data_IF_857189773814
#
_entry.id   IF_857189773814
#
_cell.length_a   1.000
_cell.length_b   1.000
_cell.length_c   1.000
_cell.angle_alpha   90.00
_cell.angle_beta   90.00
_cell.angle_gamma   90.00
#
_symmetry.space_group_name_H-M   'P 1'
#
loop_
_entity.id
_entity.type
_entity.pdbx_description
1 polymer ?
#
# COMPACT_ATOMS: atom_id res chain seq x y z
N UNK A 1 76.26 -61.04 -16.93
CA UNK A 1 76.91 -61.10 -15.28
C UNK A 1 77.06 -59.92 -14.78
N UNK A 2 76.73 -59.21 -13.50
CA UNK A 2 75.84 -58.80 -13.35
C UNK A 2 75.56 -57.32 -12.49
N UNK A 3 74.92 -56.80 -11.99
CA UNK A 3 73.47 -57.11 -10.89
C UNK A 3 72.11 -56.48 -11.28
N UNK A 4 71.19 -56.79 -11.45
CA UNK A 4 69.78 -56.18 -11.36
C UNK A 4 69.12 -55.85 -10.16
N UNK A 5 68.26 -54.85 -9.79
CA UNK A 5 67.45 -54.43 -8.84
C UNK A 5 66.58 -53.49 -9.34
N UNK A 6 65.41 -53.96 -9.47
CA UNK A 6 64.01 -53.59 -9.58
C UNK A 6 63.48 -52.81 -8.65
N UNK A 7 62.21 -52.32 -8.41
CA UNK A 7 61.05 -52.10 -7.95
C UNK A 7 60.01 -50.81 -8.71
N UNK A 8 59.22 -51.61 -8.93
CA UNK A 8 57.66 -50.97 -8.57
C UNK A 8 57.02 -49.59 -9.55
N UNK A 9 56.32 -49.59 -10.49
CA UNK A 9 54.90 -48.94 -10.70
C UNK A 9 55.01 -48.13 -9.48
N UNK A 10 54.39 -46.80 -10.06
CA UNK A 10 53.14 -46.09 -10.10
C UNK A 10 52.33 -45.13 -10.85
N UNK A 11 50.87 -45.42 -11.57
CA UNK A 11 50.61 -44.75 -12.89
C UNK A 11 50.13 -43.68 -12.42
N UNK A 12 50.17 -42.49 -12.66
CA UNK A 12 49.62 -41.39 -12.79
C UNK A 12 48.46 -41.23 -13.39
N UNK A 13 47.08 -41.72 -13.43
CA UNK A 13 46.13 -41.31 -14.12
C UNK A 13 45.90 -39.58 -14.34
N UNK A 14 46.39 -38.90 -14.72
CA UNK A 14 45.64 -37.66 -14.92
C UNK A 14 44.10 -37.78 -15.40
N UNK A 15 43.25 -37.59 -14.54
CA UNK A 15 41.83 -38.13 -14.33
C UNK A 15 41.87 -36.20 -14.36
N UNK A 16 41.47 -36.10 -15.67
CA UNK A 16 40.34 -34.97 -16.17
C UNK A 16 39.35 -34.53 -15.57
N UNK A 17 39.04 -34.28 -14.35
CA UNK A 17 37.66 -33.53 -13.85
C UNK A 17 37.56 -32.23 -14.40
N UNK A 18 36.59 -32.99 -15.94
CA UNK A 18 35.93 -31.59 -15.94
C UNK A 18 35.26 -31.16 -14.76
N UNK A 19 35.29 -29.66 -14.39
CA UNK A 19 34.21 -29.07 -14.15
C UNK A 19 33.28 -28.51 -14.41
N UNK A 20 32.25 -29.54 -14.65
CA UNK A 20 30.49 -28.69 -15.21
C UNK A 20 30.35 -27.68 -14.41
N UNK A 21 30.48 -26.48 -15.27
CA UNK A 21 30.11 -25.48 -14.02
C UNK A 21 28.88 -25.57 -14.62
N UNK A 22 27.65 -25.91 -13.81
CA UNK A 22 26.06 -25.90 -13.35
C UNK A 22 26.30 -24.44 -13.34
N UNK A 23 26.25 -23.42 -13.95
CA UNK A 23 25.17 -22.22 -14.48
C UNK A 23 23.95 -22.82 -14.18
N UNK A 24 23.64 -22.66 -12.43
CA UNK A 24 22.28 -22.48 -12.05
C UNK A 24 21.85 -21.22 -12.86
N UNK A 25 20.76 -20.60 -13.18
CA UNK A 25 20.36 -19.58 -14.05
C UNK A 25 19.71 -18.86 -12.44
N UNK A 26 19.98 -17.87 -11.95
CA UNK A 26 19.57 -17.08 -10.82
C UNK A 26 18.17 -17.15 -11.51
N UNK A 27 16.92 -17.74 -10.77
CA UNK A 27 15.84 -18.50 -11.41
C UNK A 27 15.15 -16.93 -11.04
N UNK A 28 14.97 -16.36 -12.83
CA UNK A 28 14.35 -15.20 -12.42
C UNK A 28 12.50 -16.02 -12.86
N UNK A 29 11.68 -15.86 -11.97
CA UNK A 29 10.41 -15.82 -11.57
C UNK A 29 9.52 -15.61 -13.14
N UNK A 30 8.92 -16.98 -13.43
CA UNK A 30 7.93 -16.66 -14.58
C UNK A 30 7.12 -15.89 -14.38
N UNK A 31 6.56 -14.83 -15.58
CA UNK A 31 5.78 -14.48 -15.54
C UNK A 31 4.45 -15.25 -16.17
N UNK A 32 3.80 -14.96 -15.43
CA UNK A 32 2.35 -15.89 -15.28
C UNK A 32 1.19 -14.88 -15.53
N UNK A 33 -0.05 -15.27 -16.02
CA UNK A 33 -1.04 -14.92 -16.61
C UNK A 33 -1.66 -14.44 -15.29
N UNK A 34 -2.47 -13.40 -15.28
CA UNK A 34 -3.04 -13.03 -13.79
C UNK A 34 -4.45 -13.29 -13.90
N UNK A 35 -4.89 -13.35 -12.31
CA UNK A 35 -6.33 -13.79 -12.11
C UNK A 35 -7.20 -12.56 -12.04
N UNK A 36 -8.75 -12.84 -12.48
CA UNK A 36 -8.91 -11.55 -12.43
C UNK A 36 -10.50 -12.09 -11.50
N UNK A 37 -10.67 -10.89 -10.23
CA UNK A 37 -11.71 -11.42 -9.56
C UNK A 37 -12.79 -9.99 -10.11
N UNK A 38 -13.86 -10.04 -10.05
CA UNK A 38 -14.97 -8.99 -10.35
C UNK A 38 -15.45 -8.57 -8.95
N UNK A 39 -15.95 -7.87 -8.55
CA UNK A 39 -16.57 -7.28 -7.06
C UNK A 39 -18.11 -7.35 -7.66
N UNK A 40 -18.71 -7.89 -7.00
CA UNK A 40 -20.09 -7.88 -7.37
C UNK A 40 -21.13 -6.46 -7.62
N UNK A 41 -22.10 -6.83 -8.39
CA UNK A 41 -22.73 -5.50 -8.61
C UNK A 41 -23.76 -4.70 -7.64
N UNK A 42 -23.99 -4.16 -8.21
CA UNK A 42 -25.30 -3.42 -6.98
C UNK A 42 -26.26 -4.05 -6.85
N UNK A 43 -26.52 -3.89 -5.39
CA UNK A 43 -27.94 -5.31 -4.90
C UNK A 43 -27.56 -7.00 -4.69
N UNK A 44 -26.84 -7.01 -5.12
CA UNK A 44 -26.44 -8.09 -4.70
C UNK A 44 -25.99 -8.31 -3.09
N UNK A 45 -27.60 -8.45 -2.19
CA UNK A 45 -27.65 -8.02 -0.97
C UNK A 45 -27.14 -9.31 -0.82
N UNK A 46 -25.60 -9.46 -0.09
CA UNK A 46 -25.12 -10.65 1.14
C UNK A 46 -25.58 -10.04 2.45
N UNK A 47 -26.26 -10.98 2.94
CA UNK A 47 -26.83 -10.55 4.57
C UNK A 47 -25.48 -10.37 5.03
N UNK A 48 -25.07 -9.94 6.03
CA UNK A 48 -23.78 -9.56 7.27
C UNK A 48 -23.56 -11.08 7.23
N UNK A 49 -22.56 -11.05 6.75
CA UNK A 49 -21.81 -12.19 7.06
C UNK A 49 -21.17 -12.20 7.79
N UNK A 50 -21.09 -13.22 8.69
CA UNK A 50 -20.12 -13.16 10.54
C UNK A 50 -18.51 -13.33 9.56
N UNK A 51 -17.02 -12.43 10.41
CA UNK A 51 -15.89 -12.53 9.79
C UNK A 51 -15.44 -13.64 9.40
N UNK A 52 -15.55 -14.96 9.94
CA UNK A 52 -15.30 -16.40 9.51
C UNK A 52 -16.29 -16.73 8.09
N UNK A 53 -17.04 -16.15 7.57
CA UNK A 53 -17.46 -16.33 6.20
C UNK A 53 -17.19 -15.79 4.88
N UNK A 54 -15.97 -14.60 5.08
CA UNK A 54 -15.84 -13.45 4.36
C UNK A 54 -14.50 -14.35 3.46
N UNK A 55 -13.77 -15.64 3.78
CA UNK A 55 -12.97 -16.30 3.59
C UNK A 55 -12.70 -16.34 2.25
N UNK A 56 -12.55 -15.71 1.08
CA UNK A 56 -12.88 -15.84 -0.23
C UNK A 56 -12.82 -14.05 -0.69
N UNK A 57 -12.30 -13.35 -1.89
CA UNK A 57 -11.93 -12.46 -2.49
C UNK A 57 -13.26 -11.59 -2.87
N UNK A 58 -13.82 -12.48 -3.67
CA UNK A 58 -15.37 -11.86 -3.74
C UNK A 58 -16.34 -11.45 -3.09
N UNK A 59 -16.61 -12.35 -1.96
CA UNK A 59 -17.54 -11.76 -0.86
C UNK A 59 -16.88 -10.54 0.38
N UNK A 60 -15.39 -10.94 0.68
CA UNK A 60 -14.81 -9.32 1.36
C UNK A 60 -14.84 -8.57 0.61
N UNK A 61 -14.46 -8.14 -0.79
CA UNK A 61 -14.89 -7.05 -1.88
C UNK A 61 -16.43 -6.22 -1.22
N UNK A 62 -17.38 -7.72 -1.53
CA UNK A 62 -18.63 -7.02 -1.62
C UNK A 62 -18.79 -6.57 -0.33
N UNK A 63 -18.32 -6.95 0.93
CA UNK A 63 -18.68 -6.64 2.39
C UNK A 63 -17.91 -5.26 2.58
N UNK A 64 -16.79 -5.26 2.11
CA UNK A 64 -16.25 -3.94 1.62
C UNK A 64 -16.68 -3.06 0.93
N UNK A 65 -17.40 -2.73 -0.07
CA UNK A 65 -18.23 -2.05 -0.71
C UNK A 65 -19.14 -1.83 -0.08
N UNK A 66 -20.17 -2.38 0.07
CA UNK A 66 -21.01 -1.95 1.22
C UNK A 66 -21.40 -1.26 2.47
N UNK A 67 -19.80 -1.23 2.74
CA UNK A 67 -19.50 -0.99 4.16
C UNK A 67 -19.42 0.84 3.57
N UNK A 68 -18.65 0.76 2.50
CA UNK A 68 -17.96 2.22 2.02
C UNK A 68 -19.66 2.97 1.77
N UNK A 69 -20.33 2.12 1.04
CA UNK A 69 -21.66 3.27 0.97
C UNK A 69 -22.35 3.28 1.77
N UNK A 70 -22.85 2.28 2.46
CA UNK A 70 -24.01 2.31 3.45
C UNK A 70 -23.63 3.34 5.16
N UNK A 71 -22.55 3.01 5.29
CA UNK A 71 -21.46 3.81 6.63
C UNK A 71 -20.71 5.02 6.39
N UNK A 72 -19.69 4.48 5.38
CA UNK A 72 -18.94 5.69 5.06
C UNK A 72 -19.85 6.92 3.91
N UNK A 73 -20.91 6.39 3.33
CA UNK A 73 -21.57 7.38 2.78
C UNK A 73 -20.78 7.63 0.97
N UNK A 74 -20.09 6.50 0.72
CA UNK A 74 -19.20 7.18 -0.53
C UNK A 74 -19.54 6.55 -1.88
N UNK A 75 -19.09 6.51 -3.05
CA UNK A 75 -19.55 6.07 -4.12
C UNK A 75 -18.65 4.93 -4.05
N UNK A 76 -20.01 3.95 -5.17
CA UNK A 76 -19.55 2.59 -5.30
C UNK A 76 -18.13 2.61 -6.92
N UNK A 77 -17.61 1.87 -5.84
CA UNK A 77 -16.12 2.13 -7.52
C UNK A 77 -16.55 0.55 -7.92
N UNK A 78 -16.45 1.21 -9.36
CA UNK A 78 -16.50 -0.04 -10.68
C UNK A 78 -15.51 -0.79 -10.61
N UNK A 79 -13.96 -1.10 -10.12
CA UNK A 79 -13.11 -1.94 -10.23
C UNK A 79 -13.10 -3.34 -10.03
N UNK A 80 -12.41 -3.86 -10.87
CA UNK A 80 -11.92 -5.72 -11.10
C UNK A 80 -10.88 -5.65 -9.93
N UNK A 81 -10.63 -6.69 -9.12
CA UNK A 81 -8.94 -7.12 -8.61
C UNK A 81 -8.24 -8.12 -9.47
N UNK A 82 -6.99 -7.56 -9.99
CA UNK A 82 -5.86 -8.43 -10.77
C UNK A 82 -5.20 -8.84 -9.79
N UNK A 83 -4.86 -10.05 -9.80
CA UNK A 83 -4.34 -10.96 -8.73
C UNK A 83 -3.10 -10.90 -9.60
N UNK A 84 -1.60 -10.96 -9.46
CA UNK A 84 -0.85 -11.18 -10.43
C UNK A 84 0.36 -12.17 -9.17
N UNK A 85 0.28 -12.98 -9.81
CA UNK A 85 1.14 -14.63 -9.31
C UNK A 85 2.30 -14.24 -8.61
N UNK A 86 2.88 -13.08 -8.72
CA UNK A 86 4.05 -13.19 -8.25
C UNK A 86 4.80 -11.54 -8.73
N UNK A 87 5.86 -10.77 -8.10
CA UNK A 87 6.35 -10.00 -8.02
C UNK A 87 6.69 -9.45 -9.91
N UNK A 88 7.34 -10.22 -10.38
CA UNK A 88 7.72 -9.93 -11.87
C UNK A 88 6.58 -10.01 -12.67
N UNK A 89 4.93 -10.82 -12.61
CA UNK A 89 3.84 -10.47 -13.04
C UNK A 89 3.48 -9.62 -12.78
N UNK A 90 3.71 -8.92 -11.32
CA UNK A 90 2.97 -7.33 -10.82
C UNK A 90 3.82 -6.32 -11.54
N UNK A 91 4.83 -6.50 -11.76
CA UNK A 91 5.90 -4.95 -12.36
C UNK A 91 5.35 -5.23 -14.18
N UNK A 92 5.10 -6.14 -15.02
CA UNK A 92 4.71 -6.56 -15.88
C UNK A 92 3.43 -5.71 -16.09
N UNK A 93 2.49 -6.15 -15.54
CA UNK A 93 1.61 -5.25 -15.50
C UNK A 93 1.50 -4.15 -15.42
N UNK A 94 1.92 -3.58 -14.20
CA UNK A 94 2.46 -2.04 -14.19
C UNK A 94 3.05 -1.61 -15.46
N UNK A 95 3.98 -1.82 -15.91
CA UNK A 95 4.54 -1.61 -17.50
C UNK A 95 3.11 -1.14 -18.45
N UNK A 96 2.16 -2.42 -18.58
CA UNK A 96 1.53 -2.60 -19.81
C UNK A 96 0.24 -1.81 -19.32
N UNK A 97 -0.08 -0.84 -17.99
CA UNK A 97 -0.98 -0.07 -17.84
C UNK A 97 -0.19 1.25 -17.71
N UNK A 98 1.41 1.45 -18.44
CA UNK A 98 1.47 3.04 -18.43
C UNK A 98 2.75 3.48 -17.52
N UNK A 99 3.43 2.65 -16.16
CA UNK A 99 4.34 3.31 -15.29
C UNK A 99 5.82 3.46 -16.33
N UNK A 100 6.41 4.10 -15.87
CA UNK A 100 7.65 3.90 -16.90
C UNK A 100 8.22 3.06 -15.74
N UNK A 101 9.27 2.52 -15.97
CA UNK A 101 9.97 1.30 -15.68
C UNK A 101 10.79 1.50 -14.43
N UNK A 102 11.35 2.48 -14.55
CA UNK A 102 11.61 2.60 -13.05
C UNK A 102 10.39 2.56 -11.78
N UNK A 103 9.98 3.79 -12.20
CA UNK A 103 8.41 3.46 -11.14
C UNK A 103 7.56 2.31 -11.04
N UNK A 104 7.63 1.39 -12.16
CA UNK A 104 7.13 0.06 -11.92
C UNK A 104 8.04 -0.88 -11.01
N UNK A 105 9.28 -1.24 -10.81
CA UNK A 105 10.22 -1.85 -10.79
C UNK A 105 9.94 -1.38 -9.24
N UNK A 106 9.59 -0.30 -8.33
CA UNK A 106 9.92 0.51 -6.97
C UNK A 106 8.19 0.20 -6.86
N UNK A 107 7.22 0.20 -7.36
CA UNK A 107 6.04 0.31 -7.04
C UNK A 107 5.81 -1.40 -6.99
N UNK A 108 6.52 -1.99 -7.52
CA UNK A 108 6.42 -3.86 -7.28
C UNK A 108 6.80 -4.43 -6.00
N UNK A 109 7.42 -3.38 -5.68
CA UNK A 109 7.98 -3.73 -4.15
C UNK A 109 6.38 -3.51 -2.90
N UNK A 110 5.03 -2.61 -3.63
CA UNK A 110 4.32 -2.67 -2.89
C UNK A 110 3.15 -3.86 -2.84
N UNK A 111 2.36 -4.48 -1.96
CA UNK A 111 1.45 -5.57 -1.68
C UNK A 111 0.35 -5.35 -2.99
N UNK A 112 0.20 -4.03 -3.11
CA UNK A 112 -0.83 -3.77 -4.34
C UNK A 112 -1.00 -1.99 -4.39
N UNK A 113 -1.81 -2.05 -5.56
CA UNK A 113 -1.93 -0.55 -6.21
C UNK A 113 -3.96 -0.53 -6.47
N UNK A 114 -4.05 0.32 -5.78
CA UNK A 114 -5.33 0.96 -5.99
C UNK A 114 -5.69 1.88 -7.61
N UNK A 115 -6.15 1.39 -8.71
CA UNK A 115 -6.22 2.46 -9.97
C UNK A 115 -7.85 2.24 -10.31
N UNK A 116 -8.13 3.56 -11.26
CA UNK A 116 -9.83 3.97 -11.30
C UNK A 116 -10.36 3.04 -11.89
N UNK A 117 -10.12 1.94 -12.19
CA UNK A 117 -10.79 1.00 -12.50
C UNK A 117 -10.36 -0.51 -12.14
N UNK A 118 -8.97 -0.61 -11.59
CA UNK A 118 -8.77 -1.72 -11.42
C UNK A 118 -7.79 -1.92 -10.08
N UNK A 119 -7.67 -2.88 -8.64
CA UNK A 119 -7.13 -3.46 -8.03
C UNK A 119 -5.83 -4.08 -8.20
N UNK A 120 -4.51 -3.60 -8.51
CA UNK A 120 -3.32 -4.79 -8.86
C UNK A 120 -2.79 -5.08 -7.93
N UNK A 121 -3.22 -6.34 -7.66
CA UNK A 121 -2.04 -6.97 -6.51
C UNK A 121 -1.23 -8.07 -6.92
N UNK A 122 -0.36 -8.18 -5.35
CA UNK A 122 0.39 -9.29 -5.80
C UNK A 122 0.36 -10.41 -4.91
N UNK A 123 -0.39 -11.64 -5.39
CA UNK A 123 -0.89 -12.49 -4.29
C UNK A 123 0.25 -12.90 -3.98
N UNK A 124 1.12 -13.23 -4.39
CA UNK A 124 2.79 -13.87 -4.01
C UNK A 124 3.11 -13.33 -2.09
N UNK A 125 2.21 -11.58 -2.09
CA UNK A 125 2.51 -11.12 -1.05
C UNK A 125 1.11 -11.72 -0.39
N UNK A 126 0.17 -11.20 -0.97
CA UNK A 126 -1.33 -10.83 0.26
C UNK A 126 -1.49 -12.39 0.92
N UNK A 127 -0.69 -13.76 0.12
CA UNK A 127 -1.15 -15.03 0.64
C UNK A 127 0.10 -15.33 1.82
N UNK A 128 1.29 -14.44 2.18
CA UNK A 128 1.56 -14.15 3.65
C UNK A 128 0.83 -13.72 4.48
N UNK A 129 -0.42 -12.84 4.26
CA UNK A 129 -1.00 -11.97 5.35
C UNK A 129 -1.60 -12.86 6.14
N UNK A 130 -2.30 -13.04 7.12
CA UNK A 130 -3.39 -13.22 8.22
C UNK A 130 -4.27 -12.40 7.34
N UNK A 131 -6.04 -13.41 7.39
CA UNK A 131 -6.97 -13.03 6.54
C UNK A 131 -7.71 -11.18 7.01
N UNK A 132 -7.47 -10.85 8.01
CA UNK A 132 -8.15 -9.50 7.97
C UNK A 132 -7.14 -8.63 7.82
N UNK A 133 -5.68 -9.01 7.59
CA UNK A 133 -4.73 -7.96 6.99
C UNK A 133 -4.70 -7.95 5.22
N UNK A 134 -5.20 -9.11 4.71
CA UNK A 134 -5.85 -8.92 3.26
C UNK A 134 -7.09 -7.85 3.57
N UNK A 135 -8.28 -8.34 4.01
CA UNK A 135 -9.20 -7.60 4.04
C UNK A 135 -8.73 -5.97 4.17
N UNK A 136 -8.04 -5.59 5.35
CA UNK A 136 -7.35 -4.16 5.48
C UNK A 136 -6.45 -3.55 3.83
N UNK A 137 -5.80 -4.17 3.74
CA UNK A 137 -5.34 -3.90 2.39
C UNK A 137 -6.56 -3.78 1.41
N UNK A 138 -7.13 -4.39 1.39
CA UNK A 138 -8.04 -4.40 -0.05
C UNK A 138 -9.11 -3.45 0.54
N UNK A 139 -9.37 -2.98 1.61
CA UNK A 139 -10.02 -1.60 2.17
C UNK A 139 -9.42 -0.34 1.48
N UNK A 140 -8.29 -0.46 1.84
CA UNK A 140 -7.16 0.59 1.48
C UNK A 140 -7.00 0.91 0.00
N UNK A 141 -7.02 -0.22 -0.96
CA UNK A 141 -6.95 -0.08 -2.30
C UNK A 141 -8.32 0.37 -3.05
N UNK A 142 -8.86 -0.05 -2.36
CA UNK A 142 -10.72 0.27 -3.00
C UNK A 142 -11.05 1.90 -2.77
N UNK A 143 -10.15 2.03 -1.40
CA UNK A 143 -10.61 3.60 -1.04
C UNK A 143 -9.90 4.34 -1.94
N UNK A 144 -8.69 3.90 -2.44
CA UNK A 144 -8.30 5.00 -3.91
C UNK A 144 -8.99 4.68 -5.14
N UNK A 145 -9.90 3.50 -5.32
CA UNK A 145 -10.88 3.75 -6.86
C UNK A 145 -12.04 4.82 -6.08
N UNK A 146 -12.71 4.54 -4.60
CA UNK A 146 -13.29 5.79 -4.59
C UNK A 146 -12.63 7.32 -4.52
N UNK A 147 -11.56 7.63 -4.35
CA UNK A 147 -10.99 8.65 -4.54
C UNK A 147 -11.07 9.22 -5.98
N UNK A 148 -10.95 8.29 -7.03
CA UNK A 148 -11.13 8.46 -8.50
C UNK A 148 -12.39 9.04 -8.92
N UNK A 149 -13.15 8.27 -8.05
CA UNK A 149 -14.75 8.30 -8.64
C UNK A 149 -15.25 9.89 -8.13
N UNK A 150 -14.64 10.36 -6.99
CA UNK A 150 -14.80 11.60 -6.65
C UNK A 150 -14.47 12.66 -7.33
N UNK A 151 -13.00 12.26 -7.72
CA UNK A 151 -12.27 13.20 -8.90
C UNK A 151 -12.87 12.97 -10.29
N UNK A 152 -13.68 12.55 -10.75
CA UNK A 152 -13.87 12.53 -11.72
C UNK A 152 -13.53 11.42 -13.05
N UNK A 153 -13.29 10.25 -12.35
CA UNK A 153 -12.71 9.14 -12.78
C UNK A 153 -11.68 9.26 -13.74
N UNK A 154 -10.70 9.92 -13.30
CA UNK A 154 -9.44 10.02 -13.48
C UNK A 154 -8.56 9.45 -11.98
N UNK A 155 -6.80 9.43 -12.90
CA UNK A 155 -6.09 9.16 -12.36
C UNK A 155 -5.38 10.79 -11.50
N UNK A 156 -6.49 10.73 -9.82
CA UNK A 156 -5.97 11.49 -8.76
C UNK A 156 -5.24 12.47 -8.63
N UNK A 157 -5.21 13.79 -9.04
CA UNK A 157 -4.01 14.80 -9.00
C UNK A 157 -4.14 14.99 -7.35
N UNK A 158 -4.91 14.65 -6.24
CA UNK A 158 -4.87 15.04 -5.29
C UNK A 158 -3.81 14.93 -4.40
N UNK A 159 -3.72 15.68 -3.10
CA UNK A 159 -2.11 14.91 -2.48
C UNK A 159 -2.16 14.00 -1.96
N UNK A 160 -1.27 13.10 -2.53
CA UNK A 160 -0.79 11.45 -2.20
C UNK A 160 -0.75 11.60 -1.02
N UNK A 161 -0.12 12.26 -0.01
CA UNK A 161 -0.12 11.99 1.76
C UNK A 161 -1.52 12.20 2.32
N UNK A 162 -2.27 12.87 1.77
CA UNK A 162 -3.56 12.86 2.09
C UNK A 162 -4.65 11.77 1.28
N UNK A 163 -4.24 11.41 0.66
CA UNK A 163 -4.72 10.18 -0.29
C UNK A 163 -4.51 8.77 0.16
N UNK A 164 -3.22 8.49 0.86
CA UNK A 164 -2.79 7.58 1.96
C UNK A 164 -3.00 7.58 3.17
N UNK A 165 -3.26 8.64 3.95
CA UNK A 165 -3.91 8.70 4.99
C UNK A 165 -5.57 8.35 5.46
N UNK A 166 -5.56 8.79 4.33
CA UNK A 166 -7.36 9.06 4.45
C UNK A 166 -7.79 7.31 3.62
N UNK A 167 -7.14 6.64 3.18
CA UNK A 167 -6.82 4.89 2.97
C UNK A 167 -6.96 4.16 3.57
N UNK A 168 -5.51 4.82 4.60
CA UNK A 168 -5.62 3.64 6.18
C UNK A 168 -6.93 4.09 6.70
N UNK A 169 -7.29 5.56 6.98
CA UNK A 169 -8.56 5.87 7.89
C UNK A 169 -9.54 5.14 7.50
N UNK A 170 -10.01 5.33 6.37
CA UNK A 170 -11.09 4.28 5.62
C UNK A 170 -11.25 2.91 5.83
N UNK A 171 -9.81 2.04 5.99
CA UNK A 171 -9.40 0.53 5.73
C UNK A 171 -9.87 0.45 7.54
N UNK A 172 -9.54 1.00 8.34
CA UNK A 172 -9.64 0.91 9.57
C UNK A 172 -11.12 0.60 10.39
N UNK A 173 -12.04 1.90 9.59
CA UNK A 173 -13.51 1.74 10.17
C UNK A 173 -13.64 0.68 9.39
N UNK A 174 -13.68 0.15 8.10
CA UNK A 174 -13.96 -1.08 7.37
C UNK A 174 -13.55 -2.00 8.21
N UNK A 175 -12.57 -2.24 8.88
CA UNK A 175 -12.32 -3.26 9.47
C UNK A 175 -13.10 -3.66 10.59
N UNK A 176 -13.35 -2.64 11.33
CA UNK A 176 -13.91 -2.33 12.67
C UNK A 176 -15.35 -2.61 12.18
N UNK A 177 -16.23 -2.25 11.59
CA UNK A 177 -17.57 -2.14 11.06
C UNK A 177 -17.61 -4.07 10.80
N UNK A 178 -16.59 -4.65 10.19
CA UNK A 178 -16.43 -6.17 9.54
C UNK A 178 -15.96 -6.42 10.58
N UNK A 179 -15.67 -6.34 12.06
CA UNK A 179 -15.80 -7.29 13.31
C UNK A 179 -14.29 -7.80 12.85
N UNK A 180 -13.65 -7.29 11.95
CA UNK A 180 -11.78 -7.81 11.93
C UNK A 180 -10.88 -7.22 13.14
N UNK A 181 -11.19 -6.08 13.26
CA UNK A 181 -9.80 -5.29 14.60
C UNK A 181 -11.30 -4.28 14.69
N UNK A 182 -10.72 -3.36 16.14
CA UNK A 182 -11.55 -2.05 16.62
C UNK A 182 -10.44 -0.87 15.50
N UNK A 183 -11.26 0.06 15.84
CA UNK A 183 -10.55 0.99 14.95
C UNK A 183 -9.25 1.53 16.07
N UNK A 184 -9.15 1.36 17.38
CA UNK A 184 -8.65 2.03 18.37
C UNK A 184 -7.24 0.81 18.35
N UNK A 185 -7.48 -0.32 18.28
CA UNK A 185 -6.85 -1.07 18.00
C UNK A 185 -5.16 -1.13 16.91
N UNK A 186 -6.08 -1.18 15.46
CA UNK A 186 -5.48 -0.48 14.14
C UNK A 186 -4.75 0.63 13.94
N UNK A 187 -5.70 1.69 15.00
CA UNK A 187 -4.54 2.61 14.84
C UNK A 187 -3.14 3.43 16.12
N UNK A 188 -3.72 1.79 17.25
CA UNK A 188 -2.47 1.56 17.89
C UNK A 188 -1.68 1.06 17.40
N UNK A 189 -1.68 0.13 16.26
CA UNK A 189 -0.47 -1.33 15.33
C UNK A 189 -0.12 0.08 14.57
N UNK A 190 -0.50 0.88 14.01
CA UNK A 190 -0.15 1.68 13.10
C UNK A 190 1.34 2.99 13.38
N UNK A 191 0.55 3.38 14.97
CA UNK A 191 1.33 3.97 15.50
C UNK A 191 2.63 3.50 16.45
N UNK A 192 2.83 2.16 16.62
CA UNK A 192 3.76 1.12 17.19
C UNK A 192 5.08 1.51 16.32
N UNK A 193 4.80 2.12 14.44
CA UNK A 193 6.16 2.22 14.47
C UNK A 193 6.53 3.23 14.56
N UNK A 194 5.88 4.51 15.38
CA UNK A 194 7.26 5.41 16.03
C UNK A 194 7.23 5.51 17.27
N UNK A 195 7.18 4.24 18.10
CA UNK A 195 7.91 3.80 19.33
C UNK A 195 9.38 2.90 19.12
N UNK A 196 9.75 3.10 18.13
CA UNK A 196 10.75 2.54 17.30
C UNK A 196 11.79 3.87 16.71
N UNK A 197 10.94 4.85 16.82
CA UNK A 197 11.68 6.15 16.04
C UNK A 197 12.21 7.03 16.57
N UNK A 198 13.67 7.89 16.24
CA UNK A 198 14.87 8.18 16.87
C UNK A 198 13.63 9.60 17.18
N UNK A 199 14.69 9.99 18.64
CA UNK A 199 13.93 11.16 19.51
C UNK A 199 14.12 12.21 18.77
N UNK A 200 12.97 13.14 18.85
CA UNK A 200 12.70 14.63 18.17
C UNK A 200 13.13 14.50 16.19
N UNK A 201 12.47 13.08 16.01
CA UNK A 201 12.43 12.77 14.16
C UNK A 201 11.52 13.44 13.81
N UNK A 202 11.76 14.43 13.16
CA UNK A 202 10.65 15.39 12.07
C UNK A 202 9.71 15.01 10.91
N UNK A 203 8.68 15.33 11.30
CA UNK A 203 7.81 14.82 9.80
C UNK A 203 8.77 14.99 8.60
N UNK A 204 8.63 14.11 7.52
CA UNK A 204 8.36 14.72 6.00
C UNK A 204 7.65 15.88 5.55
N UNK A 205 8.34 16.54 4.58
CA UNK A 205 7.17 18.15 4.83
C UNK A 205 6.22 17.54 3.47
N UNK A 206 4.98 18.32 4.10
CA UNK A 206 3.92 17.67 3.25
C UNK A 206 3.58 17.84 1.49
N UNK A 207 4.30 19.16 1.41
CA UNK A 207 4.19 19.14 0.10
C UNK A 207 5.63 18.13 -1.12
N UNK A 208 6.32 17.78 -0.47
CA UNK A 208 7.06 16.38 -0.71
C UNK A 208 6.35 15.25 -0.81
N UNK A 209 5.56 15.41 0.06
CA UNK A 209 4.53 14.41 -0.42
C UNK A 209 3.33 13.92 -1.21
N UNK A 210 3.09 14.84 -2.18
CA UNK A 210 2.05 15.69 -2.86
C UNK A 210 1.53 14.73 -4.01
N UNK A 211 2.71 14.23 -4.63
CA UNK A 211 2.47 13.30 -5.80
C UNK A 211 3.14 11.35 -5.75
N UNK A 212 2.38 10.73 -6.02
CA UNK A 212 2.97 9.37 -6.15
C UNK A 212 4.46 9.20 -7.00
N UNK A 213 4.95 10.14 -7.72
CA UNK A 213 6.56 9.92 -7.59
C UNK A 213 7.40 10.41 -6.62
N UNK A 214 7.21 12.05 -6.01
CA UNK A 214 7.71 12.12 -4.44
C UNK A 214 7.06 11.64 -3.86
N UNK A 215 6.22 10.35 -3.10
CA UNK A 215 6.18 9.57 -2.22
C UNK A 215 7.10 8.20 -2.09
N UNK A 216 7.12 8.22 -3.52
CA UNK A 216 8.24 6.84 -4.06
C UNK A 216 9.56 7.11 -3.48
N UNK A 217 9.97 8.28 -4.23
CA UNK A 217 11.31 8.57 -3.68
C UNK A 217 11.05 9.39 -1.89
N UNK A 218 10.49 9.59 -1.42
CA UNK A 218 10.33 10.09 0.16
C UNK A 218 10.46 9.42 0.44
N UNK A 219 10.13 7.85 0.47
CA UNK A 219 11.00 6.56 0.94
C UNK A 219 12.24 6.06 0.97
N UNK A 220 13.00 7.06 0.32
CA UNK A 220 14.28 6.69 -0.19
C UNK A 220 14.93 7.89 1.01
N UNK A 221 14.48 9.02 0.76
CA UNK A 221 15.01 10.23 1.10
C UNK A 221 14.96 10.54 2.92
N UNK A 222 13.84 9.71 3.40
CA UNK A 222 12.87 9.85 4.81
C UNK A 222 12.74 8.64 5.46
N UNK A 223 13.99 7.84 4.93
CA UNK A 223 13.72 6.17 5.52
C UNK A 223 13.68 6.21 7.23
N UNK A 224 14.06 7.05 7.84
CA UNK A 224 13.58 6.50 9.65
C UNK A 224 12.25 7.65 9.55
N UNK A 225 11.56 8.14 8.50
CA UNK A 225 10.26 8.56 9.02
C UNK A 225 8.88 7.47 8.42
N UNK A 226 8.36 6.91 8.98
CA UNK A 226 7.12 5.71 8.65
C UNK A 226 5.65 7.00 8.50
N UNK A 227 5.90 7.29 6.91
CA UNK A 227 5.62 7.79 5.63
C UNK A 227 4.24 7.80 5.89
N UNK A 228 3.72 6.08 6.23
CA UNK A 228 2.48 5.98 5.94
C UNK A 228 1.65 6.06 7.74
N UNK A 229 2.32 6.52 8.55
CA UNK A 229 2.14 6.51 10.00
C UNK A 229 1.58 8.53 9.84
N UNK A 230 2.30 8.84 9.28
CA UNK A 230 2.44 10.59 9.12
C UNK A 230 1.41 11.22 8.02
N UNK A 231 0.93 10.12 7.10
CA UNK A 231 0.11 10.05 6.27
C UNK A 231 -1.44 10.50 7.15
N UNK A 232 -1.32 8.77 7.82
CA UNK A 232 -2.29 8.92 8.89
C UNK A 232 -3.13 10.11 9.68
N UNK A 233 -1.67 10.24 10.09
CA UNK A 233 -1.88 11.30 11.49
C UNK A 233 -2.54 12.24 10.73
N UNK A 234 -1.93 12.91 9.91
CA UNK A 234 -2.49 14.30 9.18
C UNK A 234 -3.79 13.66 8.51
N UNK A 235 -4.22 13.18 7.66
CA UNK A 235 -5.68 12.44 7.79
C UNK A 235 -6.39 12.24 8.99
N UNK A 236 -5.97 11.66 9.92
CA UNK A 236 -6.92 11.63 10.80
C UNK A 236 -7.24 13.41 11.61
N UNK A 237 -6.27 14.10 12.13
CA UNK A 237 -6.35 15.54 12.53
C UNK A 237 -7.67 16.45 11.29
N UNK A 238 -7.35 15.95 10.17
CA UNK A 238 -8.55 16.94 9.50
C UNK A 238 -10.00 16.45 9.46
N UNK A 239 -9.87 14.78 9.50
CA UNK A 239 -10.84 14.37 9.68
C UNK A 239 -11.50 14.61 11.51
N UNK A 240 -10.81 14.64 12.08
CA UNK A 240 -11.16 15.63 13.62
C UNK A 240 -11.67 16.57 13.78
N UNK A 241 -10.96 18.11 12.80
CA UNK A 241 -11.33 19.33 12.63
C UNK A 241 -12.91 19.30 12.48
N UNK A 242 -12.73 19.14 10.88
CA UNK A 242 -13.77 18.95 9.61
C UNK A 242 -14.78 18.04 9.61
N UNK A 243 -14.68 16.97 9.55
CA UNK A 243 -15.84 15.56 9.57
C UNK A 243 -14.77 15.04 8.52
N UNK A 244 -15.76 13.80 7.93
CA UNK A 244 -15.01 12.97 6.66
C UNK A 244 -15.70 13.45 5.79
N UNK A 245 -16.61 13.85 5.44
CA UNK A 245 -17.85 14.14 4.57
C UNK A 245 -16.83 15.77 4.12
N UNK A 246 -16.38 16.38 5.09
CA UNK A 246 -15.61 17.44 4.41
C UNK A 246 -13.88 16.97 3.52
N UNK A 247 -13.29 16.10 4.38
CA UNK A 247 -12.12 15.42 3.50
C UNK A 247 -12.70 15.23 2.46
N UNK A 248 -14.14 13.93 2.34
CA UNK A 248 -14.57 13.88 0.79
C UNK A 248 -14.57 14.91 -0.10
N UNK A 249 -14.99 16.07 0.53
CA UNK A 249 -15.42 16.96 -0.64
C UNK A 249 -13.93 17.97 -0.50
N UNK A 250 -13.03 17.56 -0.25
CA UNK A 250 -11.63 17.65 -1.07
C UNK A 250 -11.54 17.63 -2.32
N UNK A 251 -11.21 15.67 -2.11
CA UNK A 251 -11.29 14.82 -3.40
C UNK A 251 -12.02 15.18 -4.11
N UNK A 252 -13.49 15.54 -4.08
CA UNK A 252 -14.57 15.80 -5.27
C UNK A 252 -13.98 17.38 -6.01
N UNK A 253 -13.22 17.61 -5.57
CA UNK A 253 -12.83 19.23 -6.12
C UNK A 253 -11.88 18.98 -7.36
N UNK A 254 -11.26 17.76 -7.27
CA UNK A 254 -10.33 17.39 -8.02
C UNK A 254 -11.20 16.92 -9.78
N UNK A 255 -12.57 17.24 -9.49
CA UNK A 255 -12.94 16.88 -10.66
C UNK A 255 -13.34 18.18 -11.74
N UNK A 256 -12.94 18.92 -11.00
CA UNK A 256 -12.95 20.87 -11.89
C UNK A 256 -11.34 21.27 -11.58
N UNK A 257 -11.07 20.81 -10.73
CA UNK A 257 -9.61 21.83 -10.55
C UNK A 257 -8.16 21.24 -9.94
N UNK A 258 -6.95 21.32 -10.20
CA UNK A 258 -5.98 20.83 -10.71
C UNK A 258 -4.85 21.40 -9.53
N UNK A 259 -5.66 22.07 -9.02
CA UNK A 259 -4.95 22.79 -8.11
C UNK A 259 -5.00 22.89 -6.44
N UNK A 260 -4.38 22.31 -6.16
CA UNK A 260 -4.05 21.37 -4.54
C UNK A 260 -4.27 22.24 -4.09
N UNK A 261 -3.30 23.79 -4.14
CA UNK A 261 -2.84 24.33 -2.73
C UNK A 261 -4.67 25.12 -2.66
N UNK A 262 -5.27 25.44 -4.21
CA UNK A 262 -6.48 26.42 -3.74
C UNK A 262 -7.58 25.19 -3.44
N UNK A 263 -7.47 23.50 -3.92
CA UNK A 263 -8.66 22.99 -3.70
C UNK A 263 -8.78 22.59 -1.78
N UNK A 264 -7.68 22.48 -1.06
CA UNK A 264 -7.14 23.06 0.09
C UNK A 264 -7.77 23.89 0.64
N UNK A 265 -7.11 25.34 0.32
CA UNK A 265 -7.97 26.35 1.35
C UNK A 265 -9.53 26.99 0.71
N UNK A 266 -9.65 26.21 -0.14
CA UNK A 266 -11.55 26.00 -0.73
C UNK A 266 -12.41 25.37 0.27
N UNK A 267 -11.69 23.79 0.45
CA UNK A 267 -12.45 23.09 1.20
C UNK A 267 -12.09 23.62 3.40
N UNK A 268 -10.49 23.81 3.32
CA UNK A 268 -10.77 24.00 5.02
C UNK A 268 -10.77 24.77 5.56
N UNK A 269 -10.60 26.25 4.35
CA UNK A 269 -10.60 27.49 4.88
C UNK A 269 -9.27 28.13 5.50
N UNK A 270 -8.34 27.32 5.46
CA UNK A 270 -6.85 26.53 5.59
C UNK A 270 -5.84 27.22 4.60
N UNK A 271 -4.61 27.47 4.71
CA UNK A 271 -3.42 26.71 3.95
C UNK A 271 -2.87 25.85 4.28
N UNK A 272 -2.12 24.90 3.20
CA UNK A 272 -1.94 23.79 3.77
C UNK A 272 -0.18 24.28 4.62
N UNK A 273 0.59 25.11 4.34
CA UNK A 273 1.16 25.03 5.36
C UNK A 273 0.96 25.53 6.79
N UNK A 274 -0.49 26.53 7.11
CA UNK A 274 -0.89 26.56 8.18
C UNK A 274 -1.27 25.22 8.66
N UNK A 275 -1.59 24.40 8.33
CA UNK A 275 -2.51 22.88 8.80
C UNK A 275 -0.94 22.38 8.96
N UNK A 276 0.22 22.21 8.30
CA UNK A 276 0.88 21.48 8.88
C UNK A 276 2.17 22.06 9.88
N UNK A 277 1.88 23.47 10.03
CA UNK A 277 2.58 23.73 11.35
C UNK A 277 1.44 22.85 12.70
N UNK A 278 0.41 22.79 12.35
CA UNK A 278 -0.58 22.24 13.20
C UNK A 278 -0.34 20.99 13.35
N UNK A 279 0.23 20.26 12.31
CA UNK A 279 0.33 18.30 12.08
C UNK A 279 1.54 18.43 12.93
N UNK A 280 2.95 18.90 12.75
CA UNK A 280 3.52 19.33 13.51
C UNK A 280 3.87 19.13 14.79
N UNK A 281 3.06 19.46 15.68
CA UNK A 281 2.75 19.79 17.29
C UNK A 281 1.97 18.63 17.67
N UNK A 282 1.03 17.67 16.27
CA UNK A 282 -0.11 16.24 16.60
C UNK A 282 1.49 14.97 17.07
N UNK A 283 2.77 15.28 15.55
CA UNK A 283 2.98 14.41 15.70
C UNK A 283 3.86 14.60 16.79
N UNK A 284 4.97 15.09 17.33
CA UNK A 284 5.19 15.67 18.53
C UNK A 284 4.60 14.73 19.86
N UNK A 285 3.25 15.29 19.61
CA UNK A 285 2.40 15.15 21.40
C UNK A 285 2.61 12.99 20.94
N UNK A 286 2.26 12.78 19.53
CA UNK A 286 2.15 11.08 19.47
C UNK A 286 3.76 10.49 19.48
N UNK A 287 4.84 11.02 19.08
CA UNK A 287 5.86 10.21 19.36
C UNK A 287 6.66 10.69 20.62
N UNK A 288 6.46 11.10 21.56
CA UNK A 288 6.42 11.71 22.40
C UNK A 288 5.98 10.87 23.47
N UNK A 289 4.59 10.68 23.75
CA UNK A 289 3.87 9.66 24.66
C UNK A 289 4.36 7.80 24.23
N UNK A 290 5.03 7.62 22.95
CA UNK A 290 5.05 7.13 22.54
C UNK A 290 6.28 6.28 23.14
N UNK A 291 7.34 6.87 23.55
CA UNK A 291 9.02 6.81 23.78
C UNK A 291 8.98 6.11 25.38
N UNK A 292 9.82 5.30 25.43
CA UNK A 292 9.67 4.73 26.80
C UNK A 292 10.58 6.13 27.98
N UNK A 293 9.36 6.45 29.22
CA UNK A 293 10.20 7.16 29.74
C UNK A 293 11.65 6.72 30.31
N UNK A 294 12.40 7.64 30.24
CA UNK A 294 14.28 7.70 30.40
C UNK A 294 14.33 8.31 31.98
#
# INVERSE_FOLDING_TARGET
>A
MPIAGGLAARGARRALVSVAVVFWPACAQPLLEPTFVPIAGPGAQQQASAPDTLEDYPTALAAIVDVLESELKLPRPEVTLVLFANRRSFEAGLLSIGYPRELARDASAFGAIGGARAILANAGILDTLPWPDRVRLLAHELTHSVQYVLAGGERGRSDQWLREGVADWVAFQTTAALGYMSYGESRRHLLERLASAPPGLTPAPLDELATFPQWVAAQRTYHDVPLYTQAFLGAELLIQQYGFEKVSEYFARFASSDDRQSNFRATFARDLSDFERAFEKRWYEELISRQPLR
#
